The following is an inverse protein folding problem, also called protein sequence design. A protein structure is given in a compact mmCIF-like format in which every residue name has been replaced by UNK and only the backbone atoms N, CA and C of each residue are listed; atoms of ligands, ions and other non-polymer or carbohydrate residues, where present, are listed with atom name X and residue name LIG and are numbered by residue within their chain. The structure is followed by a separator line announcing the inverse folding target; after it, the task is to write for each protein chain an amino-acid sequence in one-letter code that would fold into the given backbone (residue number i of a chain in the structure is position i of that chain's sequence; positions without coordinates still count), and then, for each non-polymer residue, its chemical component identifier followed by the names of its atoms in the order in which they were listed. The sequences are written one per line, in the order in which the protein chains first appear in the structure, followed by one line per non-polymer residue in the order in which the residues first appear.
data_IF_924909757450
#
_entry.id   IF_924909757450
#
_cell.length_a   1.000
_cell.length_b   1.000
_cell.length_c   1.000
_cell.angle_alpha   90.00
_cell.angle_beta   90.00
_cell.angle_gamma   90.00
#
_symmetry.space_group_name_H-M   'P 1'
#
loop_
_entity.id
_entity.type
_entity.pdbx_description
1 polymer ?
#
# COMPACT_ATOMS: atom_id res chain seq x y z
N UNK A 1 -5.56 -2.97 -9.76
CA UNK A 1 -3.69 -1.80 -9.11
C UNK A 1 -3.11 -2.22 -8.10
N UNK A 2 -2.22 -1.76 -8.18
CA UNK A 2 -1.05 -1.25 -6.78
C UNK A 2 -0.16 0.25 -6.90
N UNK A 3 -0.35 0.62 -6.42
CA UNK A 3 0.25 1.80 -5.97
C UNK A 3 1.77 2.23 -5.30
N UNK A 4 2.69 2.89 -5.94
CA UNK A 4 3.81 2.61 -5.50
C UNK A 4 4.19 4.22 -5.52
N UNK A 5 4.82 5.04 -4.33
CA UNK A 5 5.22 5.90 -3.87
C UNK A 5 6.36 6.27 -3.18
N UNK A 6 7.36 7.58 -4.08
CA UNK A 6 8.69 7.66 -2.81
C UNK A 6 8.37 8.47 -1.85
N UNK A 7 9.10 8.05 -0.78
CA UNK A 7 8.88 8.50 0.69
C UNK A 7 10.08 9.66 0.67
N UNK A 8 9.95 10.61 1.92
CA UNK A 8 10.38 12.17 2.00
C UNK A 8 11.67 11.69 1.89
N UNK A 9 12.68 10.81 2.10
CA UNK A 9 13.88 10.42 2.19
C UNK A 9 14.65 10.48 0.80
N UNK A 10 14.21 10.33 -0.21
CA UNK A 10 14.16 10.32 -1.58
C UNK A 10 14.45 8.50 -1.90
N UNK A 11 14.71 7.77 -1.26
CA UNK A 11 15.18 6.73 -1.46
C UNK A 11 14.23 5.36 -1.01
N UNK A 12 13.36 5.79 -0.06
CA UNK A 12 12.43 4.28 0.09
C UNK A 12 11.52 4.80 -0.65
N UNK A 13 10.79 3.66 -1.22
CA UNK A 13 9.33 3.16 -2.06
C UNK A 13 8.37 2.91 -1.37
N UNK A 14 7.22 3.47 -0.55
CA UNK A 14 6.08 2.85 -0.41
C UNK A 14 5.47 1.90 -0.95
N UNK A 15 4.85 0.69 -0.92
CA UNK A 15 3.96 0.14 -1.99
C UNK A 15 2.63 -0.68 -1.02
N UNK A 16 1.32 -0.48 -2.00
CA UNK A 16 0.20 -0.99 -1.14
C UNK A 16 -0.04 -2.25 -1.98
N UNK A 17 0.12 -3.38 -0.98
CA UNK A 17 -0.12 -4.64 -1.02
C UNK A 17 -1.60 -4.92 -0.37
N UNK A 18 -2.91 -5.56 -1.69
CA UNK A 18 -3.89 -5.56 -0.94
C UNK A 18 -4.07 -7.21 -1.53
N UNK A 19 -4.90 -7.75 -0.70
CA UNK A 19 -6.00 -9.27 -1.46
C UNK A 19 -7.16 -8.53 -2.17
N UNK A 20 -7.47 -9.28 -3.19
CA UNK A 20 -8.99 -9.02 -4.11
C UNK A 20 -10.49 -9.28 -3.04
N UNK A 21 -10.18 -8.99 -1.53
CA UNK A 21 -11.34 -9.70 -0.58
C UNK A 21 -12.12 -8.27 -0.06
N UNK A 22 -12.92 -8.94 0.57
CA UNK A 22 -14.17 -7.39 1.16
C UNK A 22 -14.69 -8.48 2.60
N UNK A 23 -14.71 -6.98 3.25
CA UNK A 23 -15.52 -7.51 4.77
C UNK A 23 -15.01 -7.79 5.28
N UNK A 24 -15.32 -9.26 6.18
CA UNK A 24 -14.72 -10.35 6.89
C UNK A 24 -14.29 -11.54 6.34
N UNK A 25 -14.10 -10.89 4.96
CA UNK A 25 -12.97 -11.87 4.23
C UNK A 25 -11.67 -11.26 3.96
N UNK A 26 -12.03 -9.71 4.54
CA UNK A 26 -10.23 -9.14 4.06
C UNK A 26 -9.61 -9.64 4.61
N UNK A 27 -8.08 -9.66 4.37
CA UNK A 27 -7.35 -10.50 4.73
C UNK A 27 -5.67 -9.61 5.12
N UNK A 28 -5.47 -8.48 3.79
CA UNK A 28 -4.36 -8.23 3.28
C UNK A 28 -4.71 -6.55 3.18
N UNK A 29 -4.42 -5.50 3.67
CA UNK A 29 -4.67 -3.94 3.01
C UNK A 29 -3.51 -3.68 4.05
N UNK A 30 -2.08 -3.43 2.86
CA UNK A 30 -0.53 -2.89 3.86
C UNK A 30 0.00 -2.19 3.07
N UNK A 31 0.40 -1.28 3.75
CA UNK A 31 1.63 -0.51 3.31
C UNK A 31 3.08 -1.19 3.60
N UNK A 32 4.07 -1.31 2.35
CA UNK A 32 5.12 -2.25 2.67
C UNK A 32 6.21 -0.95 2.00
N UNK A 33 7.37 -0.82 3.03
CA UNK A 33 8.93 -0.14 2.07
C UNK A 33 9.66 -1.25 1.77
N UNK A 34 10.41 -0.49 0.65
CA UNK A 34 11.61 -1.04 -0.39
C UNK A 34 12.18 -0.16 -0.20
N UNK A 35 14.02 -0.24 0.41
CA UNK A 35 15.05 0.75 0.11
C UNK A 35 15.56 0.41 -1.60
N UNK A 36 15.51 1.26 -2.06
CA UNK A 36 16.28 1.37 -3.22
C UNK A 36 17.46 1.37 -3.40
N UNK A 37 18.08 1.40 -2.39
CA UNK A 37 19.86 1.56 -2.34
C UNK A 37 20.45 0.03 -2.16
N UNK A 38 20.30 -0.76 -2.47
CA UNK A 38 19.96 -2.19 -2.39
C UNK A 38 21.10 -2.70 -3.17
N UNK A 39 22.17 -2.91 -2.71
CA UNK A 39 23.54 -3.04 -3.67
C UNK A 39 23.50 -4.13 -4.43
N UNK A 40 22.46 -5.09 -4.29
CA UNK A 40 22.35 -6.42 -4.83
C UNK A 40 21.23 -6.15 -6.00
N UNK A 41 20.71 -5.58 -6.03
CA UNK A 41 19.88 -5.69 -7.26
C UNK A 41 20.88 -4.88 -8.82
N UNK A 42 20.88 -5.77 -9.31
CA UNK A 42 20.79 -6.12 -10.87
C UNK A 42 19.92 -5.91 -12.09
N UNK A 43 20.22 -5.21 -13.04
CA UNK A 43 18.90 -5.52 -14.23
C UNK A 43 19.44 -6.33 -14.45
N UNK A 44 18.57 -7.54 -14.74
CA UNK A 44 18.53 -8.97 -15.61
C UNK A 44 17.45 -8.95 -16.63
N UNK A 45 18.00 -9.52 -17.82
CA UNK A 45 16.88 -9.61 -19.06
C UNK A 45 15.51 -10.19 -18.68
N UNK A 46 14.58 -10.23 -19.78
CA UNK A 46 12.95 -11.00 -18.98
C UNK A 46 13.37 -12.73 -19.53
N UNK A 47 12.75 -13.00 -18.51
CA UNK A 47 13.34 -14.67 -18.12
C UNK A 47 14.22 -15.26 -17.36
N UNK A 48 15.12 -14.27 -17.05
CA UNK A 48 16.44 -14.70 -16.23
C UNK A 48 15.82 -14.51 -14.27
N UNK A 49 16.10 -15.37 -13.92
CA UNK A 49 16.21 -14.74 -12.24
C UNK A 49 16.42 -13.71 -11.74
N UNK A 50 15.26 -13.07 -11.40
CA UNK A 50 16.07 -11.60 -11.16
C UNK A 50 16.05 -11.82 -9.23
N UNK A 51 17.03 -10.15 -8.91
CA UNK A 51 16.96 -10.58 -8.04
C UNK A 51 16.05 -9.45 -6.82
N UNK A 52 15.75 -10.02 -5.46
CA UNK A 52 14.78 -9.98 -4.67
C UNK A 52 15.21 -8.53 -4.06
N UNK A 53 14.18 -7.95 -3.24
CA UNK A 53 14.60 -6.94 -1.90
C UNK A 53 13.97 -7.41 -0.71
N UNK A 54 14.70 -6.98 -0.09
CA UNK A 54 13.40 -7.35 1.67
C UNK A 54 12.91 -5.76 1.40
N UNK A 55 11.24 -6.49 2.02
CA UNK A 55 10.15 -5.52 2.22
C UNK A 55 9.89 -5.18 3.78
N UNK A 56 9.82 -4.00 4.40
CA UNK A 56 9.62 -3.82 5.50
C UNK A 56 7.97 -3.39 5.88
N UNK A 57 7.03 -4.27 6.58
CA UNK A 57 5.46 -3.95 7.02
C UNK A 57 5.62 -2.27 7.37
N UNK A 58 5.21 -1.16 6.89
CA UNK A 58 5.29 0.18 7.64
C UNK A 58 3.69 0.84 8.35
N UNK A 59 2.81 0.43 7.45
CA UNK A 59 1.30 0.50 8.23
C UNK A 59 0.33 -1.14 7.76
N UNK A 60 -0.44 -1.66 8.56
CA UNK A 60 -1.25 -2.65 8.48
C UNK A 60 -2.60 -1.76 8.69
N UNK A 61 -3.18 -1.58 7.27
CA UNK A 61 -4.37 -0.53 7.15
C UNK A 61 -5.83 -1.45 7.44
N UNK A 62 -6.10 -2.72 7.91
CA UNK A 62 -7.18 -3.40 7.65
C UNK A 62 -8.15 -2.66 8.37
N UNK A 63 -7.65 -2.53 9.90
CA UNK A 63 -8.41 -2.13 10.81
C UNK A 63 -8.85 -0.54 10.80
N UNK A 64 -8.26 0.13 9.99
CA UNK A 64 -7.86 1.38 9.70
C UNK A 64 -9.67 1.92 8.81
N UNK A 65 -9.75 0.64 7.68
CA UNK A 65 -10.59 0.81 6.78
C UNK A 65 -12.32 0.44 7.49
N UNK A 66 -11.58 -0.76 8.20
CA UNK A 66 -12.90 -1.32 8.43
C UNK A 66 -13.48 -0.19 10.04
N UNK A 67 -13.15 0.34 10.64
CA UNK A 67 -13.16 1.80 11.45
C UNK A 67 -13.94 2.76 10.36
N UNK A 68 -13.95 2.80 8.98
CA UNK A 68 -14.05 3.48 8.77
C UNK A 68 -15.21 3.08 7.68
N UNK A 69 -15.26 2.13 7.35
CA UNK A 69 -16.38 2.02 6.13
C UNK A 69 -17.50 1.00 6.69
N UNK A 70 -18.97 0.73 6.25
CA UNK A 70 -19.73 0.27 6.18
C UNK A 70 -19.04 -1.42 5.83
N UNK A 71 -18.07 -1.53 5.30
CA UNK A 71 -17.35 -2.75 4.77
C UNK A 71 -16.25 -2.71 4.48
N UNK A 72 -15.17 -3.29 5.10
CA UNK A 72 -13.71 -3.40 4.56
C UNK A 72 -13.85 -3.41 2.72
N UNK A 73 -13.14 -2.30 2.49
CA UNK A 73 -13.28 -2.06 0.61
C UNK A 73 -12.07 -3.31 -0.01
N UNK A 74 -12.58 -3.66 -1.27
CA UNK A 74 -11.84 -4.34 -1.89
C UNK A 74 -10.37 -3.78 -2.02
N UNK A 75 -10.55 -2.64 -2.75
CA UNK A 75 -9.62 -1.71 -3.68
C UNK A 75 -8.91 -0.85 -2.94
N UNK A 76 -8.26 -0.97 -1.62
CA UNK A 76 -6.88 -0.03 -1.30
C UNK A 76 -6.19 0.60 -2.79
N UNK A 77 -6.09 1.48 -3.00
CA UNK A 77 -5.46 1.52 -4.77
C UNK A 77 -4.84 3.15 -4.91
N UNK A 78 -4.98 4.07 -3.53
CA UNK A 78 -3.87 4.93 -4.17
C UNK A 78 -3.49 5.44 -2.73
N UNK A 79 -2.15 5.96 -2.51
CA UNK A 79 -1.42 5.78 -1.61
C UNK A 79 -0.35 7.45 -1.62
N UNK A 80 -0.04 8.57 -1.17
CA UNK A 80 0.40 9.68 -0.86
C UNK A 80 0.64 9.91 0.27
N UNK A 81 2.43 10.64 0.21
CA UNK A 81 2.74 10.80 1.54
C UNK A 81 3.12 11.99 1.50
N UNK A 82 3.24 12.59 2.59
CA UNK A 82 3.82 14.05 2.70
C UNK A 82 5.14 14.01 3.13
N UNK A 83 6.26 15.38 3.18
CA UNK A 83 7.33 15.67 3.70
C UNK A 83 7.17 14.96 5.03
N UNK A 84 6.29 15.11 6.52
CA UNK A 84 6.06 14.76 7.68
C UNK A 84 5.51 13.39 8.25
N UNK A 85 5.59 12.80 6.87
CA UNK A 85 5.26 11.15 7.03
C UNK A 85 3.77 10.62 7.09
N UNK A 86 3.05 11.87 6.79
CA UNK A 86 1.48 11.50 6.75
C UNK A 86 1.38 10.71 5.84
N UNK A 87 0.24 9.45 5.88
CA UNK A 87 0.00 8.98 4.16
C UNK A 87 -1.86 9.11 4.25
N UNK A 88 -1.86 9.45 3.31
CA UNK A 88 -2.76 9.35 2.35
C UNK A 88 -3.18 7.83 1.65
N UNK A 89 -4.69 8.12 1.74
CA UNK A 89 -5.07 6.98 1.24
C UNK A 89 -6.10 6.90 0.16
N UNK A 90 -6.61 6.47 -0.48
CA UNK A 90 -7.89 6.67 -1.49
C UNK A 90 -7.98 4.77 -1.72
N UNK A 91 -9.25 4.27 -1.73
CA UNK A 91 -10.51 2.99 -2.68
C UNK A 91 -10.74 3.69 -3.77
N UNK A 92 -10.50 2.75 -4.54
CA UNK A 92 -10.74 3.28 -6.22
C UNK A 92 -11.77 1.61 -6.17
N UNK A 93 -12.94 1.73 -6.17
CA UNK A 93 -14.18 0.09 -6.29
C UNK A 93 -14.84 0.66 -7.88
N UNK A 94 -14.39 -0.63 -8.42
CA UNK A 94 -15.18 -0.94 -9.81
C UNK A 94 -16.54 -0.35 -9.94
N UNK A 95 -17.05 0.57 -9.51
CA UNK A 95 -18.37 0.59 -8.93
C UNK A 95 -19.16 0.07 -8.53
N UNK A 96 -19.99 -0.33 -8.29
CA UNK A 96 -21.30 -1.03 -7.67
C UNK A 96 -21.46 -2.69 -7.48
N UNK A 97 -20.06 -3.06 -8.37
CA UNK A 97 -20.50 -4.71 -8.55
C UNK A 97 -20.23 -5.45 -7.12
N UNK A 98 -20.66 -5.95 -6.77
CA UNK A 98 -20.42 -6.88 -5.85
C UNK A 98 -19.32 -5.89 -4.31
N UNK A 99 -19.76 -4.33 -4.60
CA UNK A 99 -19.20 -3.60 -3.82
C UNK A 99 -20.29 -2.47 -3.57
N UNK A 100 -20.08 -1.35 -2.21
CA UNK A 100 -20.83 -0.76 -1.82
C UNK A 100 -20.58 0.54 -2.34
N UNK A 101 -19.71 0.51 -3.26
CA UNK A 101 -19.30 2.17 -4.55
C UNK A 101 -18.79 2.99 -3.22
N UNK A 102 -18.16 2.85 -2.22
CA UNK A 102 -18.12 3.80 -1.14
C UNK A 102 -16.38 3.89 -1.46
N UNK A 103 -16.06 5.28 -2.13
CA UNK A 103 -14.54 5.99 -2.07
C UNK A 103 -14.40 6.18 -0.49
N UNK A 104 -13.09 5.70 -0.48
CA UNK A 104 -12.78 5.97 1.48
C UNK A 104 -11.26 7.18 0.53
N UNK A 105 -11.38 8.72 1.29
CA UNK A 105 -10.39 9.45 1.23
C UNK A 105 -10.08 9.20 3.32
N UNK A 106 -8.17 9.18 3.29
CA UNK A 106 -8.35 9.20 4.62
C UNK A 106 -6.34 9.23 4.69
N UNK A 107 -6.31 9.88 5.86
CA UNK A 107 -4.97 9.40 6.13
C UNK A 107 -4.66 9.03 7.89
N UNK A 108 -3.73 8.72 7.99
CA UNK A 108 -2.84 7.74 8.40
C UNK A 108 -1.43 8.29 8.98
N UNK A 109 -1.01 7.77 10.09
CA UNK A 109 0.23 7.91 10.60
C UNK A 109 1.55 6.56 10.08
N UNK A 110 2.19 6.24 9.79
CA UNK A 110 3.25 5.47 9.06
C UNK A 110 3.69 5.02 10.70
N UNK A 111 3.30 3.64 10.87
CA UNK A 111 3.92 3.20 12.51
C UNK A 111 5.44 3.17 12.67
N UNK A 112 6.19 3.03 11.47
CA UNK A 112 7.64 2.79 11.32
C UNK A 112 8.17 3.87 10.52
N UNK A 113 8.62 4.93 11.38
CA UNK A 113 10.01 6.06 10.76
C UNK A 113 10.90 5.55 9.99
N UNK A 114 11.26 6.15 8.75
CA UNK A 114 12.14 6.12 7.78
C UNK A 114 13.39 6.61 8.16
N UNK A 115 14.45 6.26 8.12
CA UNK A 115 15.62 6.38 8.41
C UNK A 115 16.22 7.16 7.67
#
# INVERSE_FOLDING_TARGET
MSEITLLGDGRTVAIVERDDRIGKDARVKRIYGVDLRVPSVTWRPPGEPLDTVAKRLLRDVLGDLDARSISVPDKLEGAAVTADGRLYLVTDDDGVEDNLGETLFFSVRLDTAFP
#
